data_IF_919695394874
#
_entry.id   IF_919695394874
#
_cell.length_a   1.000
_cell.length_b   1.000
_cell.length_c   1.000
_cell.angle_alpha   90.00
_cell.angle_beta   90.00
_cell.angle_gamma   90.00
#
_symmetry.space_group_name_H-M   'P 1'
#
loop_
_entity.id
_entity.type
_entity.pdbx_description
1 polymer ?
#
# COMPACT_ATOMS: atom_id res chain seq x y z
N UNK A 1 11.80 9.67 -2.37
CA UNK A 1 10.24 8.89 -3.09
C UNK A 1 9.83 8.77 -0.98
N UNK A 2 8.56 8.50 -0.99
CA UNK A 2 7.59 8.10 0.18
C UNK A 2 7.79 6.32 0.60
N UNK A 3 7.98 5.87 1.58
CA UNK A 3 7.79 4.82 1.74
C UNK A 3 6.62 3.93 2.04
N UNK A 4 6.07 3.14 1.60
CA UNK A 4 4.55 2.80 2.04
C UNK A 4 4.49 1.21 1.58
N UNK A 5 3.47 0.74 2.55
CA UNK A 5 3.09 -0.78 2.98
C UNK A 5 1.93 -1.54 1.77
N UNK A 6 2.39 -2.37 0.98
CA UNK A 6 2.24 -2.61 0.31
C UNK A 6 1.80 -4.64 0.18
N UNK A 7 0.66 -4.64 0.16
CA UNK A 7 -0.23 -6.04 -0.13
C UNK A 7 -0.12 -6.60 -1.52
N UNK A 8 1.01 -7.74 -1.49
CA UNK A 8 1.56 -8.52 -3.36
C UNK A 8 0.81 -9.51 -3.19
N UNK A 9 0.75 -10.24 -2.52
CA UNK A 9 0.07 -12.09 -2.27
C UNK A 9 -1.74 -11.36 -3.00
N UNK A 10 -1.77 -10.96 -3.84
CA UNK A 10 -2.99 -10.73 -4.76
C UNK A 10 -3.03 -10.94 -6.36
N UNK A 11 -3.62 -11.22 -6.59
CA UNK A 11 -3.88 -11.71 -7.74
C UNK A 11 -4.12 -10.13 -8.30
N UNK A 12 -3.24 -10.34 -9.99
CA UNK A 12 -3.02 -8.73 -10.51
C UNK A 12 -4.24 -8.72 -11.06
N UNK A 13 -5.18 -7.29 -10.91
CA UNK A 13 -6.20 -7.00 -11.74
C UNK A 13 -6.23 -5.54 -12.34
N UNK A 14 -6.52 -5.69 -13.42
CA UNK A 14 -6.60 -4.58 -14.26
C UNK A 14 -7.60 -3.47 -13.53
N UNK A 15 -6.72 -2.68 -13.20
CA UNK A 15 -7.88 -1.23 -12.95
C UNK A 15 -7.39 0.20 -13.77
N UNK A 16 -8.57 0.43 -14.05
CA UNK A 16 -8.64 1.65 -15.85
C UNK A 16 -8.33 1.10 -16.76
N UNK A 17 -7.40 -0.31 -17.17
CA UNK A 17 -6.81 -0.47 -18.37
C UNK A 17 -5.32 -0.72 -17.92
N UNK A 18 -4.87 -0.49 -16.47
CA UNK A 18 -3.63 -0.63 -16.08
C UNK A 18 -3.74 -2.40 -15.19
N UNK A 19 -2.71 -2.71 -15.14
CA UNK A 19 -2.49 -3.91 -14.44
C UNK A 19 -2.09 -3.31 -13.37
N UNK A 20 -2.87 -4.00 -11.89
CA UNK A 20 -2.36 -3.35 -10.66
C UNK A 20 -1.43 -4.70 -10.17
N UNK A 21 -0.44 -4.61 -9.82
CA UNK A 21 0.52 -6.18 -9.29
C UNK A 21 0.57 -5.91 -7.71
N UNK A 22 -0.25 -5.01 -7.35
CA UNK A 22 -0.80 -5.17 -5.55
C UNK A 22 -1.59 -4.26 -4.96
N UNK A 23 -1.70 -4.10 -3.56
CA UNK A 23 -2.40 -2.82 -3.21
C UNK A 23 -1.88 -2.02 -2.40
N UNK A 24 -1.83 -0.61 -2.06
CA UNK A 24 -1.16 0.32 -0.83
C UNK A 24 -2.51 0.16 -0.17
N UNK A 25 -2.03 0.11 0.91
CA UNK A 25 -2.63 -0.17 2.17
C UNK A 25 -3.07 1.13 2.94
N UNK A 26 -4.12 1.47 3.54
CA UNK A 26 -4.35 2.78 3.62
C UNK A 26 -5.72 3.04 5.20
N UNK A 27 -5.22 3.57 6.11
CA UNK A 27 -6.29 3.66 6.83
C UNK A 27 -7.40 4.39 6.58
N UNK A 28 -8.88 4.25 6.89
CA UNK A 28 -9.97 5.97 6.82
C UNK A 28 -9.98 6.36 8.54
N UNK A 29 -10.09 7.69 8.21
CA UNK A 29 -11.03 8.16 9.21
C UNK A 29 -12.35 8.35 9.51
N UNK A 30 -13.34 8.45 9.91
CA UNK A 30 -14.33 8.47 10.35
C UNK A 30 -15.28 9.19 9.31
N UNK A 31 -14.71 10.31 9.16
CA UNK A 31 -14.86 11.16 7.98
C UNK A 31 -14.78 10.85 6.62
N UNK A 32 -14.28 9.32 6.06
CA UNK A 32 -13.63 8.91 4.97
C UNK A 32 -12.64 9.21 4.28
N UNK A 33 -11.68 10.17 5.27
CA UNK A 33 -10.67 10.33 4.54
C UNK A 33 -9.88 9.32 4.55
N UNK A 34 -8.79 9.03 3.67
CA UNK A 34 -7.64 8.11 3.41
C UNK A 34 -6.20 8.04 3.99
N UNK A 35 -6.14 7.75 4.87
CA UNK A 35 -4.30 8.20 5.22
C UNK A 35 -3.27 6.79 4.69
N UNK A 36 -2.61 7.23 4.15
CA UNK A 36 -1.55 6.07 3.82
C UNK A 36 -0.71 5.25 4.75
N UNK A 37 -0.40 4.34 4.83
CA UNK A 37 0.03 3.51 6.28
C UNK A 37 1.78 3.01 5.51
N UNK A 38 2.71 3.92 6.48
CA UNK A 38 3.84 4.20 6.03
C UNK A 38 4.79 3.78 7.61
N UNK A 39 5.80 2.99 6.94
CA UNK A 39 6.90 2.91 8.41
C UNK A 39 6.95 4.22 9.24
N UNK A 40 6.95 3.84 10.26
CA UNK A 40 7.72 4.91 11.44
C UNK A 40 8.94 5.37 11.19
N UNK A 41 10.37 4.50 10.41
CA UNK A 41 11.38 4.60 10.30
C UNK A 41 11.55 3.99 8.68
N UNK A 42 12.88 5.13 8.49
CA UNK A 42 13.06 4.23 7.45
C UNK A 42 13.59 2.68 7.15
N UNK A 43 13.00 1.87 6.28
CA UNK A 43 13.38 0.75 6.50
C UNK A 43 13.76 0.37 5.05
N UNK A 44 14.85 -0.54 5.28
CA UNK A 44 14.72 -1.56 3.37
C UNK A 44 13.39 -1.35 2.81
N UNK A 45 13.74 -1.33 1.26
CA UNK A 45 12.58 -1.75 0.50
C UNK A 45 12.62 -3.51 0.09
N UNK A 46 11.39 -3.58 0.35
CA UNK A 46 10.68 -4.82 0.33
C UNK A 46 11.03 -5.35 1.97
N UNK A 47 11.46 -4.86 3.09
CA UNK A 47 11.10 -5.38 4.49
C UNK A 47 9.55 -6.10 4.82
N UNK A 48 9.49 -6.85 5.26
CA UNK A 48 8.02 -7.69 5.54
C UNK A 48 7.68 -6.71 6.76
N UNK A 49 6.21 -6.21 6.52
CA UNK A 49 5.05 -6.27 7.44
C UNK A 49 4.67 -7.47 8.55
N UNK A 50 4.88 -7.79 9.74
CA UNK A 50 4.59 -8.11 10.81
C UNK A 50 3.33 -7.70 11.35
#
# INVERSE_FOLDING_TARGET
GKQVSILVNLEPKKLRGIESQGMILCAENADGTLSIVSPDQKVNNGSEVK
#
